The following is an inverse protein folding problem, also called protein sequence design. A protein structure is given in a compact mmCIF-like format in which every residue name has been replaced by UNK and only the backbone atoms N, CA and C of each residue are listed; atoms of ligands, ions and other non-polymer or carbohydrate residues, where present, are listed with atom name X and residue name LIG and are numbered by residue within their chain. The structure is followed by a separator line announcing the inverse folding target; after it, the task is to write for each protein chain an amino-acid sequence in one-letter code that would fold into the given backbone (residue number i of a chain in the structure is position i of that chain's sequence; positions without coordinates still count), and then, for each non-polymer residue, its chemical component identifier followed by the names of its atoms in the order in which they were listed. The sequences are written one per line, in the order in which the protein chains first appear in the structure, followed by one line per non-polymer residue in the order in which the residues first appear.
data_IF_683177360230
#
_entry.id   IF_683177360230
#
_cell.length_a   1.000
_cell.length_b   1.000
_cell.length_c   1.000
_cell.angle_alpha   90.00
_cell.angle_beta   90.00
_cell.angle_gamma   90.00
#
_symmetry.space_group_name_H-M   'P 1'
#
loop_
_entity.id
_entity.type
_entity.pdbx_description
1 polymer ?
#
# COMPACT_ATOMS: atom_id res chain seq x y z
N UNK A 1 -14.36 32.57 -19.52
CA UNK A 1 -13.77 31.61 -18.77
C UNK A 1 -14.90 30.68 -17.73
N UNK A 2 -15.71 29.63 -18.39
CA UNK A 2 -15.94 29.08 -17.35
C UNK A 2 -15.61 28.69 -16.16
N UNK A 3 -15.71 29.62 -15.18
CA UNK A 3 -15.14 28.87 -13.49
C UNK A 3 -15.34 27.41 -13.89
N UNK A 4 -14.52 26.83 -13.55
CA UNK A 4 -13.98 25.33 -13.06
C UNK A 4 -14.67 24.78 -11.80
N UNK A 5 -15.73 23.99 -11.57
CA UNK A 5 -16.69 23.73 -10.79
C UNK A 5 -15.61 23.24 -9.45
N UNK A 6 -15.36 24.07 -8.34
CA UNK A 6 -14.75 23.61 -7.36
C UNK A 6 -15.11 21.92 -6.31
N UNK A 7 -14.37 21.18 -6.17
CA UNK A 7 -14.53 19.76 -5.76
C UNK A 7 -13.62 19.69 -4.38
N UNK A 8 -14.04 19.18 -3.53
CA UNK A 8 -13.65 18.55 -2.48
C UNK A 8 -13.20 16.97 -2.95
N UNK A 9 -12.26 16.51 -2.20
CA UNK A 9 -11.62 15.09 -2.82
C UNK A 9 -10.91 14.48 -1.19
N UNK A 10 -11.33 13.40 -0.90
CA UNK A 10 -10.83 13.08 0.76
C UNK A 10 -9.95 11.72 0.75
N UNK A 11 -8.76 11.78 1.33
CA UNK A 11 -8.74 10.12 1.54
C UNK A 11 -7.83 10.27 2.89
N UNK A 12 -7.62 8.86 3.57
CA UNK A 12 -7.34 8.33 4.78
C UNK A 12 -6.06 8.01 4.93
N UNK A 13 -5.43 8.29 5.54
CA UNK A 13 -4.06 6.62 6.12
C UNK A 13 -4.56 6.49 7.75
N UNK A 14 -3.49 5.10 7.86
CA UNK A 14 -3.68 5.11 9.56
C UNK A 14 -2.03 5.01 10.02
N UNK A 15 -2.00 4.57 11.05
CA UNK A 15 -0.86 4.25 11.63
C UNK A 15 -0.24 2.98 11.48
N UNK A 16 0.96 2.60 12.27
CA UNK A 16 1.31 1.40 12.17
C UNK A 16 0.90 0.03 13.05
N UNK A 17 -0.32 1.04 14.01
CA UNK A 17 -0.79 0.60 15.75
C UNK A 17 -2.27 0.61 15.35
N UNK A 18 -2.42 0.66 14.01
CA UNK A 18 -4.13 0.32 13.90
C UNK A 18 -4.13 -1.30 14.04
N UNK A 19 -5.36 -1.52 14.53
CA UNK A 19 -5.33 -2.99 14.33
C UNK A 19 -5.18 -4.13 12.77
N UNK A 20 -5.52 -3.47 12.11
CA UNK A 20 -5.84 -4.08 10.61
C UNK A 20 -4.53 -3.74 10.32
N UNK A 21 -3.30 -3.05 10.09
CA UNK A 21 -1.84 -2.39 9.83
C UNK A 21 -1.30 -3.61 10.85
N UNK A 22 -1.83 -4.00 11.99
CA UNK A 22 -0.47 -5.09 12.78
C UNK A 22 -0.52 -6.06 12.60
N UNK A 23 -1.65 -6.40 11.68
CA UNK A 23 -2.22 -7.74 11.31
C UNK A 23 -1.51 -7.45 9.55
N UNK A 24 -1.20 -6.49 8.85
CA UNK A 24 -0.71 -6.52 7.39
C UNK A 24 0.92 -6.45 7.70
N UNK A 25 1.37 -5.79 8.98
CA UNK A 25 2.69 -6.29 9.27
C UNK A 25 3.03 -7.23 10.04
N UNK A 26 2.77 -7.83 10.93
CA UNK A 26 2.52 -8.99 10.95
C UNK A 26 2.50 -10.27 9.68
N UNK A 27 2.01 -10.61 8.72
CA UNK A 27 1.73 -11.11 7.65
C UNK A 27 2.70 -11.12 7.05
N UNK A 28 3.05 -10.11 6.47
CA UNK A 28 4.37 -9.31 5.56
C UNK A 28 6.02 -9.68 6.67
N UNK A 29 6.07 -9.91 7.89
CA UNK A 29 7.10 -10.16 8.45
C UNK A 29 7.21 -11.77 8.47
N UNK A 30 6.05 -12.29 8.39
CA UNK A 30 6.48 -14.01 8.42
C UNK A 30 6.51 -14.00 6.79
N UNK A 31 6.28 -13.34 5.84
CA UNK A 31 6.60 -13.44 4.49
C UNK A 31 7.87 -13.47 4.37
N UNK A 32 8.36 -12.35 4.83
CA UNK A 32 9.76 -11.62 4.50
C UNK A 32 10.69 -12.86 4.71
N UNK A 33 10.31 -13.32 6.70
CA UNK A 33 11.14 -14.39 6.86
C UNK A 33 11.18 -15.61 6.09
N UNK A 34 10.33 -15.95 5.45
CA UNK A 34 10.11 -17.04 4.50
C UNK A 34 11.21 -17.02 3.74
N UNK A 35 10.81 -15.76 2.75
CA UNK A 35 11.28 -15.74 1.82
C UNK A 35 13.02 -15.48 1.79
N UNK A 36 13.95 -14.78 2.68
CA UNK A 36 14.72 -14.54 3.29
C UNK A 36 15.85 -16.34 3.18
N UNK A 37 14.70 -17.07 3.34
CA UNK A 37 15.26 -18.40 3.98
C UNK A 37 14.94 -19.30 2.58
N UNK A 38 13.97 -19.40 1.85
CA UNK A 38 13.76 -19.21 0.69
C UNK A 38 12.56 -19.27 -0.15
N UNK A 39 13.28 -18.09 -1.38
CA UNK A 39 12.87 -17.52 -1.87
C UNK A 39 11.92 -18.27 -3.40
N UNK A 40 11.77 -19.67 -2.93
CA UNK A 40 10.68 -20.33 -4.12
C UNK A 40 9.65 -20.18 -3.19
N UNK A 41 9.34 -20.22 -2.31
CA UNK A 41 8.33 -20.16 -0.72
C UNK A 41 7.18 -20.26 -1.68
N UNK A 42 5.95 -20.55 -1.32
CA UNK A 42 5.00 -20.06 -1.69
C UNK A 42 4.00 -19.72 -0.26
N UNK A 43 3.81 -18.31 -0.11
CA UNK A 43 3.02 -17.73 1.33
C UNK A 43 1.45 -17.39 1.03
N UNK A 44 0.43 -17.86 1.50
CA UNK A 44 -0.94 -17.04 1.79
C UNK A 44 -1.12 -16.76 3.46
N UNK A 45 -0.69 -15.76 4.17
CA UNK A 45 -0.43 -15.54 5.69
C UNK A 45 -1.41 -14.45 5.43
N UNK A 46 -2.67 -15.24 6.53
CA UNK A 46 -3.62 -13.88 6.97
C UNK A 46 -3.16 -13.80 8.50
N UNK A 47 -3.53 -12.97 9.29
CA UNK A 47 -3.71 -12.54 10.50
C UNK A 47 -4.92 -11.71 11.00
N UNK A 48 -5.36 -12.56 12.29
CA UNK A 48 -6.02 -11.56 12.95
C UNK A 48 -6.12 -11.31 14.43
N UNK A 49 -5.99 -10.20 14.44
CA UNK A 49 -5.88 -9.54 16.22
C UNK A 49 -7.02 -9.02 17.02
N UNK A 50 -7.40 -9.32 18.23
CA UNK A 50 -8.51 -9.27 19.26
C UNK A 50 -7.88 -8.88 20.57
N UNK A 51 -8.47 -8.50 21.32
CA UNK A 51 -7.92 -8.30 22.77
C UNK A 51 -7.52 -9.42 23.25
N UNK A 52 -5.95 -8.97 23.25
CA UNK A 52 -4.98 -10.13 24.02
C UNK A 52 -4.60 -11.40 23.23
N UNK A 53 -4.86 -11.44 21.92
CA UNK A 53 -5.09 -12.60 21.00
C UNK A 53 -4.73 -12.23 19.65
N UNK A 54 -3.82 -13.07 18.96
CA UNK A 54 -3.40 -13.25 17.51
C UNK A 54 -3.58 -14.42 16.78
N UNK A 55 -3.98 -14.65 15.96
CA UNK A 55 -4.39 -15.64 15.28
C UNK A 55 -4.04 -15.79 13.72
N UNK A 56 -2.99 -16.34 13.46
CA UNK A 56 -2.36 -16.76 12.19
C UNK A 56 -2.70 -17.48 11.56
N UNK A 57 -3.26 -17.54 10.44
CA UNK A 57 -3.76 -18.89 9.43
C UNK A 57 -3.33 -18.92 7.82
N UNK A 58 -3.17 -19.55 7.26
CA UNK A 58 -3.40 -19.79 5.60
C UNK A 58 -2.61 -20.96 5.19
N UNK A 59 -1.69 -20.78 4.26
CA UNK A 59 -1.36 -22.10 3.61
C UNK A 59 0.37 -21.55 3.35
N UNK A 60 0.97 -22.36 3.91
CA UNK A 60 2.87 -21.87 2.97
C UNK A 60 2.79 -23.69 2.35
N UNK A 61 4.17 -23.24 1.21
CA UNK A 61 4.86 -24.15 0.68
C UNK A 61 6.12 -23.81 0.43
N UNK A 62 7.03 -24.54 1.53
CA UNK A 62 8.28 -23.92 1.42
C UNK A 62 9.55 -25.26 2.27
N UNK A 63 10.46 -24.66 2.07
CA UNK A 63 11.64 -25.91 2.89
C UNK A 63 12.08 -25.07 4.25
N UNK A 64 11.94 -23.54 3.82
CA UNK A 64 12.02 -22.70 5.34
C UNK A 64 11.28 -23.32 6.58
N UNK A 65 12.42 -22.36 7.94
CA UNK A 65 11.18 -22.85 9.23
C UNK A 65 11.27 -20.96 9.58
N UNK A 66 10.18 -20.65 10.09
CA UNK A 66 10.08 -19.50 10.55
C UNK A 66 9.22 -19.81 11.89
N UNK A 67 9.79 -18.74 13.20
CA UNK A 67 9.27 -19.06 14.54
C UNK A 67 8.25 -17.63 14.12
N UNK A 68 6.80 -18.10 13.73
CA UNK A 68 6.01 -17.75 13.63
C UNK A 68 5.76 -16.48 15.38
N UNK A 69 5.66 -17.63 16.28
CA UNK A 69 5.51 -16.69 17.52
C UNK A 69 6.35 -15.53 17.93
N UNK A 70 7.50 -15.56 17.53
CA UNK A 70 8.59 -14.81 17.89
C UNK A 70 8.31 -13.67 16.76
N UNK A 71 8.16 -13.60 15.83
CA UNK A 71 7.95 -12.80 14.70
C UNK A 71 6.45 -12.06 15.03
N UNK A 72 5.53 -12.69 15.31
CA UNK A 72 4.34 -11.59 15.88
C UNK A 72 4.79 -11.26 17.16
N UNK A 73 5.61 -11.33 18.25
CA UNK A 73 5.68 -10.73 19.43
C UNK A 73 6.62 -9.87 19.20
N UNK A 74 7.83 -9.82 18.50
CA UNK A 74 8.53 -9.05 18.14
C UNK A 74 7.81 -7.45 16.96
N UNK A 75 7.04 -8.16 16.12
CA UNK A 75 6.50 -7.01 15.33
C UNK A 75 5.50 -6.28 16.50
N UNK A 76 4.86 -6.88 17.80
CA UNK A 76 3.97 -6.16 18.16
C UNK A 76 4.67 -5.23 19.14
N UNK A 77 5.44 -5.15 19.65
CA UNK A 77 6.29 -4.99 20.47
C UNK A 77 7.47 -3.82 19.62
N UNK A 78 7.96 -4.08 18.75
CA UNK A 78 8.19 -2.82 17.77
C UNK A 78 7.34 -2.24 17.53
N UNK A 79 5.78 -2.12 17.24
CA UNK A 79 5.02 -0.93 17.02
C UNK A 79 4.80 0.12 18.13
N UNK A 80 5.17 -0.73 19.19
CA UNK A 80 5.38 -0.30 20.57
C UNK A 80 3.86 -0.80 21.42
N UNK A 81 3.37 -1.43 21.26
CA UNK A 81 2.64 -2.04 22.28
C UNK A 81 3.17 -3.56 23.01
N UNK A 82 3.83 -2.68 24.26
CA UNK A 82 4.27 -3.28 24.99
C UNK A 82 4.17 -3.60 26.59
N UNK A 83 2.60 -3.44 26.51
CA UNK A 83 1.96 -3.01 28.03
C UNK A 83 0.27 -3.05 27.87
N UNK A 84 -0.21 -4.01 28.42
CA UNK A 84 -1.48 -3.87 28.67
C UNK A 84 -2.71 -2.98 29.20
N UNK A 85 -1.83 -1.35 29.32
CA UNK A 85 -2.13 0.01 29.52
C UNK A 85 -2.69 0.50 28.28
N UNK A 86 -1.73 0.01 27.04
CA UNK A 86 -1.73 0.53 25.56
C UNK A 86 -2.67 0.06 25.05
N UNK A 87 -3.34 -0.83 25.56
CA UNK A 87 -4.60 -1.84 24.80
C UNK A 87 -4.29 -3.16 24.20
N UNK A 88 -2.44 -3.51 24.34
CA UNK A 88 -2.16 -4.99 23.61
C UNK A 88 -0.66 -4.87 24.06
N UNK A 89 0.00 -6.45 24.34
CA UNK A 89 1.14 -6.20 24.84
C UNK A 89 1.51 -7.65 24.16
N UNK A 90 2.59 -6.92 23.00
CA UNK A 90 3.39 -8.44 22.58
C UNK A 90 3.93 -9.83 23.29
N UNK A 91 4.19 -9.21 24.50
CA UNK A 91 5.40 -10.11 25.35
C UNK A 91 4.29 -11.26 25.96
N UNK A 92 2.59 -10.69 26.18
CA UNK A 92 2.08 -11.64 27.16
C UNK A 92 0.43 -12.06 25.95
N UNK A 93 0.36 -11.45 24.77
CA UNK A 93 -0.59 -12.20 23.99
C UNK A 93 -0.77 -13.41 23.38
N UNK A 94 -1.82 -13.80 23.46
CA UNK A 94 -1.95 -15.63 23.19
C UNK A 94 -1.62 -15.23 21.53
N UNK A 95 -0.79 -16.26 21.15
CA UNK A 95 -0.59 -16.47 19.69
C UNK A 95 -1.32 -18.03 19.22
N UNK A 96 -1.93 -18.09 18.11
CA UNK A 96 -2.46 -19.18 17.64
C UNK A 96 -2.17 -19.15 16.50
N UNK A 97 -1.40 -20.36 15.95
CA UNK A 97 -0.84 -20.50 14.75
C UNK A 97 -1.59 -21.80 13.71
N UNK A 98 -2.51 -21.31 12.61
CA UNK A 98 -3.51 -22.54 12.14
C UNK A 98 -2.83 -22.33 10.48
N UNK A 99 -1.47 -22.76 10.03
CA UNK A 99 -0.88 -22.93 8.84
C UNK A 99 -0.86 -24.49 7.92
N UNK A 100 -1.41 -24.38 7.35
CA UNK A 100 -1.62 -25.61 6.35
C UNK A 100 -0.75 -25.91 5.30
N UNK A 101 -0.88 -26.25 4.18
CA UNK A 101 0.18 -26.63 2.72
C UNK A 101 -1.31 -26.31 1.73
N UNK A 102 0.04 -25.84 1.26
CA UNK A 102 -0.82 -25.44 0.06
C UNK A 102 -1.76 -26.56 -1.03
N UNK A 103 -2.99 -26.05 -1.51
CA UNK A 103 -3.53 -27.31 -2.02
C UNK A 103 -2.72 -27.57 -3.62
N UNK A 104 -1.85 -29.14 -3.44
CA UNK A 104 -1.41 -29.37 -5.13
C UNK A 104 -2.28 -29.14 -6.12
N UNK A 105 -3.62 -28.81 -6.60
CA UNK A 105 -4.20 -28.25 -7.65
C UNK A 105 -4.23 -27.06 -8.09
N UNK A 106 -4.00 -26.05 -6.91
CA UNK A 106 -3.55 -24.78 -6.91
C UNK A 106 -2.21 -24.79 -7.45
N UNK A 107 -1.42 -25.17 -6.89
CA UNK A 107 -0.06 -25.58 -7.14
C UNK A 107 0.13 -25.72 -8.30
N UNK A 108 -0.72 -26.65 -9.17
CA UNK A 108 -0.10 -27.07 -10.32
C UNK A 108 -0.13 -25.68 -11.19
N UNK A 109 -0.61 -25.18 -11.62
CA UNK A 109 -1.06 -24.02 -12.31
C UNK A 109 -0.39 -23.09 -11.96
N UNK A 110 0.59 -22.92 -11.08
CA UNK A 110 1.45 -21.73 -10.22
C UNK A 110 2.68 -22.27 -11.38
N UNK A 111 3.37 -23.60 -11.12
CA UNK A 111 4.39 -24.16 -11.56
C UNK A 111 4.16 -24.25 -13.07
N UNK A 112 2.99 -25.04 -13.91
CA UNK A 112 3.05 -25.06 -15.28
C UNK A 112 1.87 -24.37 -15.62
N UNK A 113 2.15 -23.70 -16.68
CA UNK A 113 0.69 -22.82 -17.07
C UNK A 113 -0.11 -23.64 -18.05
N UNK A 114 -1.12 -23.05 -18.61
CA UNK A 114 -2.05 -23.69 -19.34
C UNK A 114 -1.36 -23.57 -20.65
N UNK A 115 -0.55 -23.01 -20.88
CA UNK A 115 0.68 -22.65 -22.21
C UNK A 115 1.26 -23.53 -22.08
N UNK A 116 2.30 -23.98 -21.45
CA UNK A 116 3.04 -25.09 -21.05
C UNK A 116 3.01 -26.25 -20.84
N UNK A 117 1.77 -26.74 -20.36
CA UNK A 117 0.75 -27.67 -20.22
C UNK A 117 0.32 -28.57 -21.53
N UNK A 118 -0.12 -27.66 -22.61
CA UNK A 118 -0.81 -28.17 -24.18
C UNK A 118 0.64 -27.80 -25.11
N UNK A 119 1.95 -27.17 -24.75
CA UNK A 119 2.41 -27.51 -25.66
C UNK A 119 2.71 -26.34 -26.44
N UNK A 120 2.13 -24.91 -25.79
CA UNK A 120 1.64 -23.77 -26.60
C UNK A 120 2.78 -22.97 -26.99
N UNK A 121 3.87 -23.10 -25.97
CA UNK A 121 5.29 -22.16 -25.84
C UNK A 121 6.28 -23.08 -25.33
N UNK A 122 7.40 -22.62 -25.66
CA UNK A 122 9.01 -23.24 -24.81
C UNK A 122 9.57 -22.14 -24.04
N UNK A 123 8.81 -20.61 -23.94
CA UNK A 123 9.14 -20.08 -23.06
C UNK A 123 9.11 -20.25 -21.68
N UNK A 124 10.36 -20.07 -21.12
CA UNK A 124 10.38 -20.30 -19.70
C UNK A 124 9.83 -19.58 -18.72
N UNK A 125 9.53 -18.22 -19.03
CA UNK A 125 8.67 -17.08 -18.38
C UNK A 125 7.33 -17.52 -18.66
N UNK A 126 6.97 -18.26 -19.37
CA UNK A 126 5.42 -18.72 -19.63
C UNK A 126 4.88 -20.04 -18.76
N UNK A 127 6.19 -20.41 -18.02
CA UNK A 127 5.99 -21.49 -16.97
C UNK A 127 4.68 -21.09 -16.22
N UNK A 128 5.15 -20.20 -15.67
CA UNK A 128 4.27 -19.65 -14.57
C UNK A 128 3.37 -18.94 -14.59
N UNK A 129 2.05 -19.81 -14.62
CA UNK A 129 0.67 -18.80 -14.86
C UNK A 129 0.47 -18.36 -13.60
N UNK A 130 -0.49 -17.40 -13.73
CA UNK A 130 -1.58 -16.79 -12.54
C UNK A 130 -2.11 -17.22 -11.42
N UNK A 131 -1.44 -17.04 -9.99
CA UNK A 131 -1.73 -18.03 -8.79
C UNK A 131 -3.36 -17.82 -8.70
N UNK A 132 -4.18 -16.81 -9.64
CA UNK A 132 -5.48 -15.91 -9.55
C UNK A 132 -5.89 -15.59 -10.49
N UNK A 133 -7.57 -15.74 -11.03
CA UNK A 133 -8.29 -14.92 -11.36
C UNK A 133 -8.03 -13.38 -10.95
N UNK A 134 -8.28 -12.93 -11.49
CA UNK A 134 -8.33 -11.31 -11.13
C UNK A 134 -7.90 -10.21 -11.98
N UNK A 135 -8.44 -9.00 -11.28
CA UNK A 135 -8.19 -7.19 -11.99
C UNK A 135 -7.33 -6.56 -11.02
N UNK A 136 -6.63 -5.70 -11.73
CA UNK A 136 -5.51 -4.82 -10.72
C UNK A 136 -5.65 -3.93 -11.79
N UNK A 137 -5.33 -2.64 -10.45
CA UNK A 137 -5.30 -1.44 -11.25
C UNK A 137 -3.66 -0.60 -10.77
N UNK A 138 -2.85 0.43 -11.76
CA UNK A 138 -2.10 1.28 -11.37
C UNK A 138 -2.46 2.57 -11.91
N UNK A 139 -2.15 3.52 -11.31
CA UNK A 139 -2.41 4.75 -11.22
C UNK A 139 -1.35 5.52 -10.91
N UNK A 140 -1.09 6.88 -11.77
CA UNK A 140 -0.28 7.77 -11.20
C UNK A 140 -0.85 9.27 -11.64
N UNK A 141 -0.44 10.08 -10.94
CA UNK A 141 -0.51 11.77 -11.26
C UNK A 141 0.32 12.59 -11.01
N UNK A 142 0.31 14.06 -11.74
CA UNK A 142 1.53 14.95 -11.67
C UNK A 142 1.21 16.00 -10.44
N UNK A 143 0.60 15.15 -9.66
CA UNK A 143 0.04 16.50 -8.21
C UNK A 143 1.18 16.09 -7.57
N UNK A 144 2.10 15.00 -7.15
CA UNK A 144 2.90 15.37 -6.25
C UNK A 144 4.44 14.50 -7.30
N UNK A 145 5.83 14.52 -6.94
CA UNK A 145 6.94 14.54 -6.90
C UNK A 145 7.12 12.92 -7.10
N UNK A 146 6.41 12.19 -6.48
CA UNK A 146 6.53 10.56 -5.85
C UNK A 146 5.20 10.05 -6.73
N UNK A 147 4.48 11.25 -8.07
CA UNK A 147 3.55 10.96 -8.55
C UNK A 147 2.67 10.42 -8.02
N UNK A 148 2.08 10.88 -7.31
CA UNK A 148 0.99 9.97 -5.95
C UNK A 148 0.13 10.94 -6.33
N UNK A 149 -2.07 10.96 -5.92
CA UNK A 149 -2.53 11.68 -5.79
C UNK A 149 -2.56 12.40 -4.12
N UNK A 150 -2.44 13.93 -4.10
CA UNK A 150 -2.32 14.64 -3.00
C UNK A 150 -2.74 13.98 -1.75
N UNK A 151 -4.22 13.89 -1.44
CA UNK A 151 -4.63 13.74 -0.09
C UNK A 151 -4.03 12.61 0.04
N UNK A 152 -3.99 11.24 -0.09
CA UNK A 152 -3.16 9.93 0.38
C UNK A 152 -2.04 9.92 0.36
N UNK A 153 -1.36 10.44 -0.35
CA UNK A 153 -0.03 10.93 -0.10
C UNK A 153 0.14 11.98 0.81
N UNK A 154 -0.39 13.17 1.24
CA UNK A 154 -0.16 13.89 2.50
C UNK A 154 -1.05 13.30 3.68
N UNK A 155 -2.08 12.03 3.44
CA UNK A 155 -2.56 11.20 5.03
C UNK A 155 -1.49 10.16 5.41
N UNK A 156 -0.58 10.09 4.38
CA UNK A 156 0.64 8.96 4.96
C UNK A 156 1.64 9.46 5.44
N UNK A 157 1.96 10.92 5.28
CA UNK A 157 2.80 11.47 6.22
C UNK A 157 2.81 12.17 7.68
N UNK A 158 1.27 12.36 7.31
CA UNK A 158 1.13 12.78 8.19
C UNK A 158 0.99 11.71 9.68
N UNK A 159 0.05 10.17 9.22
CA UNK A 159 0.18 9.29 9.93
C UNK A 159 1.75 8.50 10.37
N UNK A 160 2.44 8.47 9.37
CA UNK A 160 3.90 8.71 9.47
C UNK A 160 4.49 9.53 10.56
N UNK A 161 4.39 10.50 10.34
CA UNK A 161 4.79 11.64 11.19
C UNK A 161 4.37 11.57 12.82
N UNK A 162 3.07 11.33 13.28
CA UNK A 162 2.52 11.02 13.86
C UNK A 162 3.09 9.51 14.52
N UNK A 163 3.72 8.44 14.31
CA UNK A 163 4.42 7.78 14.60
C UNK A 163 5.82 8.12 15.11
N UNK A 164 6.14 8.74 14.30
CA UNK A 164 7.55 9.13 14.42
C UNK A 164 7.91 9.70 15.92
N UNK A 165 7.26 10.89 15.97
CA UNK A 165 6.81 12.19 17.01
C UNK A 165 6.55 10.49 18.22
N UNK A 166 6.05 10.00 18.11
CA UNK A 166 5.58 9.06 19.44
C UNK A 166 6.75 7.82 19.81
N UNK A 167 7.51 7.59 18.73
CA UNK A 167 8.60 6.89 18.64
C UNK A 167 10.21 7.69 19.42
N UNK A 168 10.11 8.73 18.94
CA UNK A 168 11.30 9.37 19.49
C UNK A 168 10.78 10.38 20.54
N UNK A 169 9.89 9.99 21.39
CA UNK A 169 9.40 10.59 22.14
C UNK A 169 8.85 12.24 22.59
N UNK A 170 9.26 12.59 21.01
CA UNK A 170 8.55 14.41 21.14
C UNK A 170 7.31 14.04 21.57
N UNK A 171 6.37 13.45 21.53
CA UNK A 171 5.10 13.30 22.59
C UNK A 171 5.17 11.70 22.90
N UNK A 172 5.62 11.64 24.31
CA UNK A 172 5.64 10.42 24.65
C UNK A 172 4.40 10.20 25.39
N UNK A 173 2.98 10.82 25.78
CA UNK A 173 1.86 10.22 25.96
C UNK A 173 0.71 9.98 24.58
N UNK A 174 1.64 9.83 23.25
CA UNK A 174 0.95 9.03 22.46
C UNK A 174 1.03 7.61 22.64
N UNK A 175 -0.20 7.14 22.00
CA UNK A 175 -0.13 5.50 21.74
C UNK A 175 0.11 5.02 19.70
N UNK A 176 0.38 3.68 20.30
CA UNK A 176 0.17 3.62 18.34
C UNK A 176 -0.81 3.26 17.45
N UNK A 177 -1.91 3.43 18.26
CA UNK A 177 -3.44 3.46 17.51
C UNK A 177 -3.00 4.71 17.10
N UNK A 178 -3.79 5.24 15.46
CA UNK A 178 -4.09 6.36 15.12
C UNK A 178 -4.30 6.53 13.45
N UNK A 179 -5.18 7.33 13.06
CA UNK A 179 -5.78 7.68 11.75
C UNK A 179 -5.31 9.20 11.46
N UNK A 180 -5.25 9.31 10.06
CA UNK A 180 -5.40 10.43 10.13
C UNK A 180 -6.01 10.80 8.43
N UNK A 181 -6.75 11.63 8.09
CA UNK A 181 -7.82 12.08 6.88
C UNK A 181 -7.51 13.48 6.95
N UNK A 182 -7.54 13.59 4.82
CA UNK A 182 -7.25 14.93 4.62
C UNK A 182 -7.76 14.78 3.26
N UNK A 183 -8.72 15.90 3.67
CA UNK A 183 -9.76 16.73 2.34
C UNK A 183 -8.91 17.80 1.34
N UNK A 184 -8.90 17.64 0.04
CA UNK A 184 -8.24 18.83 -0.44
C UNK A 184 -8.93 19.14 -1.82
N UNK A 185 -9.34 20.62 -1.71
CA UNK A 185 -10.08 21.22 -3.06
C UNK A 185 -9.17 21.01 -4.25
N UNK A 186 -9.86 20.68 -5.17
CA UNK A 186 -9.34 21.16 -6.17
C UNK A 186 -10.11 22.05 -7.17
N UNK A 187 -9.59 22.65 -8.22
CA UNK A 187 -9.82 23.49 -8.89
C UNK A 187 -9.91 22.80 -10.63
N UNK A 188 -11.19 22.09 -10.74
CA UNK A 188 -10.73 21.18 -11.85
C UNK A 188 -10.07 20.03 -11.48
N UNK A 189 -8.77 19.85 -12.01
CA UNK A 189 -8.03 18.45 -11.61
C UNK A 189 -7.11 19.14 -10.72
N UNK A 190 -6.86 20.36 -10.89
CA UNK A 190 -5.41 20.77 -10.31
C UNK A 190 -5.66 21.43 -8.33
N UNK A 191 -5.28 20.25 -7.76
CA UNK A 191 -5.60 20.62 -5.96
C UNK A 191 -4.96 22.38 -5.97
N UNK A 192 -6.06 22.59 -4.54
CA UNK A 192 -5.97 24.59 -4.50
C UNK A 192 -5.36 24.99 -3.26
N UNK A 193 -6.15 23.73 -1.85
CA UNK A 193 -6.36 24.10 -0.88
C UNK A 193 -6.42 22.90 -0.13
N UNK A 194 -6.04 23.26 0.94
CA UNK A 194 -6.04 22.08 1.97
C UNK A 194 -7.16 22.81 2.95
N UNK A 195 -7.94 21.64 2.73
CA UNK A 195 -9.75 22.06 3.33
C UNK A 195 -9.85 21.72 4.88
N UNK A 196 -9.44 20.60 4.96
CA UNK A 196 -9.49 19.53 6.81
C UNK A 196 -8.53 18.46 6.54
N UNK A 197 -8.36 18.38 8.08
CA UNK A 197 -7.38 17.37 8.37
C UNK A 197 -8.12 16.74 9.66
N UNK A 198 -8.32 16.15 9.85
CA UNK A 198 -8.78 15.01 11.18
C UNK A 198 -7.74 14.26 11.47
N UNK A 199 -7.11 14.47 12.71
CA UNK A 199 -6.56 13.45 13.39
C UNK A 199 -6.95 12.47 14.56
N UNK A 200 -7.21 11.38 14.65
CA UNK A 200 -7.60 10.34 15.43
C UNK A 200 -6.41 10.07 16.18
N UNK A 201 -5.97 10.07 17.62
CA UNK A 201 -4.83 9.66 17.89
C UNK A 201 -5.11 8.82 19.65
N UNK A 202 -5.07 7.85 19.66
CA UNK A 202 -4.68 7.10 21.03
C UNK A 202 -4.30 7.70 21.96
N UNK A 203 -4.12 7.98 23.06
CA UNK A 203 -3.31 8.96 24.38
C UNK A 203 -3.58 8.83 25.37
N UNK A 204 -2.67 8.90 26.84
CA UNK A 204 -2.74 8.82 28.08
C UNK A 204 -4.16 9.17 28.51
N UNK A 205 -4.69 8.74 29.58
CA UNK A 205 -5.36 8.95 30.10
C UNK A 205 -5.92 10.62 30.84
N UNK A 206 -4.91 10.89 30.95
CA UNK A 206 -5.06 12.07 31.57
C UNK A 206 -4.64 13.32 31.28
N UNK A 207 -4.34 13.23 29.83
CA UNK A 207 -4.10 14.43 28.64
C UNK A 207 -5.37 15.17 28.30
N UNK A 208 -5.25 16.63 28.37
CA UNK A 208 -6.03 17.87 28.02
C UNK A 208 -6.22 17.62 26.32
N UNK A 209 -7.35 17.26 25.64
CA UNK A 209 -7.26 17.38 23.88
C UNK A 209 -7.16 18.79 23.63
N UNK A 210 -7.87 20.01 24.21
CA UNK A 210 -7.89 21.08 23.83
C UNK A 210 -6.45 22.02 24.29
N UNK A 211 -5.85 21.96 25.32
CA UNK A 211 -4.88 22.81 25.58
C UNK A 211 -3.60 22.12 25.29
N UNK A 212 -3.94 20.86 25.27
CA UNK A 212 -2.16 20.08 25.09
C UNK A 212 -2.49 19.36 23.45
N UNK A 213 -2.82 18.23 23.72
CA UNK A 213 -3.29 17.57 22.23
C UNK A 213 -3.65 17.97 20.98
N UNK A 214 -4.28 18.64 20.65
CA UNK A 214 -4.44 19.66 19.63
C UNK A 214 -3.56 20.60 18.87
N UNK A 215 -3.25 21.92 20.10
CA UNK A 215 -1.82 22.43 19.59
C UNK A 215 -0.60 21.63 19.87
N UNK A 216 -0.19 20.42 20.11
CA UNK A 216 1.11 19.64 19.47
C UNK A 216 0.70 18.99 18.41
N UNK A 217 -0.45 18.48 18.32
CA UNK A 217 -0.63 18.13 17.22
C UNK A 217 -0.22 19.14 16.08
N UNK A 218 -0.81 20.13 15.83
CA UNK A 218 -0.57 21.13 14.91
C UNK A 218 1.09 21.42 14.88
N UNK A 219 1.22 21.77 16.16
CA UNK A 219 2.94 22.61 16.00
C UNK A 219 3.83 21.19 15.39
N UNK A 220 3.79 19.90 15.97
CA UNK A 220 5.01 19.02 15.71
C UNK A 220 4.60 17.98 14.87
N UNK A 221 3.22 17.81 14.26
CA UNK A 221 2.76 16.94 12.80
C UNK A 221 2.55 17.65 11.80
N UNK A 222 1.30 18.72 11.54
CA UNK A 222 1.17 19.41 10.60
C UNK A 222 2.13 20.28 9.73
N UNK A 223 2.55 21.28 10.80
CA UNK A 223 3.33 22.18 10.52
C UNK A 223 4.82 22.00 9.88
N UNK A 224 5.30 20.77 10.69
CA UNK A 224 6.55 20.36 9.96
C UNK A 224 5.88 19.48 8.53
N UNK A 225 5.14 18.66 8.17
CA UNK A 225 4.78 18.51 7.41
C UNK A 225 4.52 19.00 6.03
N UNK A 226 3.83 20.20 6.25
CA UNK A 226 3.63 21.18 5.29
C UNK A 226 4.57 22.16 5.42
N UNK A 227 5.56 22.27 6.04
CA UNK A 227 6.80 22.96 5.22
C UNK A 227 7.84 22.15 4.24
N UNK A 228 7.72 21.08 4.69
CA UNK A 228 8.08 19.87 3.60
C UNK A 228 7.65 19.77 2.27
N UNK A 229 6.50 20.17 1.86
CA UNK A 229 6.17 19.92 1.03
C UNK A 229 6.36 20.74 0.02
N UNK A 230 6.40 19.72 -1.23
CA UNK A 230 7.59 20.62 -2.63
C UNK A 230 6.73 19.75 -3.36
N UNK A 231 5.39 20.85 -4.06
CA UNK A 231 4.33 20.26 -4.69
C UNK A 231 4.90 21.16 -6.27
N UNK A 232 4.18 20.38 -7.39
CA UNK A 232 4.06 21.13 -8.80
C UNK A 232 3.77 22.18 -8.86
N UNK A 233 2.48 22.56 -8.15
CA UNK A 233 1.48 23.47 -8.08
C UNK A 233 1.54 23.94 -6.28
N UNK A 234 1.42 25.16 -6.05
CA UNK A 234 1.04 25.66 -4.17
C UNK A 234 -0.75 25.52 -4.21
N UNK A 235 -0.01 24.63 -3.11
CA UNK A 235 -1.29 24.25 -2.24
C UNK A 235 -1.66 25.37 -0.54
N UNK A 236 -2.65 26.00 -0.85
CA UNK A 236 -3.25 26.66 0.28
C UNK A 236 -3.32 26.26 1.42
N UNK A 237 -2.38 26.28 2.43
CA UNK A 237 -2.56 25.75 4.24
C UNK A 237 -3.11 27.20 4.73
N UNK A 238 -3.14 27.91 4.52
CA UNK A 238 -3.33 29.41 5.71
C UNK A 238 -4.51 28.73 6.25
N UNK A 239 -5.56 28.34 5.82
CA UNK A 239 -7.36 28.06 6.62
C UNK A 239 -7.72 26.74 6.99
N UNK A 240 -6.56 26.00 7.13
CA UNK A 240 -7.06 24.59 7.35
C UNK A 240 -8.07 23.95 8.35
N UNK A 241 -8.90 23.82 9.06
CA UNK A 241 -10.12 23.00 9.63
C UNK A 241 -8.99 21.82 10.25
N UNK A 242 -8.69 22.17 11.57
CA UNK A 242 -8.16 20.86 11.94
C UNK A 242 -8.58 20.35 12.88
N UNK A 243 -8.95 18.91 12.92
CA UNK A 243 -10.21 18.31 13.83
C UNK A 243 -9.19 17.26 14.27
N UNK A 244 -8.96 17.35 15.95
CA UNK A 244 -8.46 16.23 16.30
C UNK A 244 -9.41 15.68 17.63
N UNK A 245 -9.00 14.43 17.75
CA UNK A 245 -9.99 13.05 18.31
C UNK A 245 -11.74 14.00 18.40
N UNK A 246 -12.23 14.09 17.38
CA UNK A 246 -13.63 14.76 17.59
C UNK A 246 -14.76 14.36 18.37
N UNK A 247 -14.37 13.21 18.54
CA UNK A 247 -15.43 12.17 19.24
C UNK A 247 -15.02 12.23 21.09
N UNK A 248 -13.88 12.65 21.48
CA UNK A 248 -13.30 12.94 22.40
C UNK A 248 -12.53 12.47 22.79
N UNK A 249 -11.89 12.21 24.17
CA UNK A 249 -10.92 11.02 25.17
C UNK A 249 -10.98 9.58 24.09
N UNK A 250 -9.60 9.17 23.52
CA UNK A 250 -9.17 8.17 22.92
C UNK A 250 -7.93 7.66 23.38
N UNK A 251 -8.32 6.90 24.89
CA UNK A 251 -7.27 6.18 25.70
C UNK A 251 -7.74 4.66 25.36
N UNK A 252 -8.67 4.35 24.58
CA UNK A 252 -9.05 2.49 24.58
C UNK A 252 -8.94 2.64 23.06
N UNK A 253 -7.71 1.74 22.48
CA UNK A 253 -7.47 1.93 21.18
C UNK A 253 -6.58 0.35 20.88
N UNK A 254 -6.52 0.38 19.71
CA UNK A 254 -5.46 -0.84 19.23
C UNK A 254 -6.16 -2.25 19.12
N UNK A 255 -6.11 -3.23 19.16
CA UNK A 255 -6.73 -4.91 19.33
C UNK A 255 -7.99 -4.57 20.48
N UNK A 256 -7.36 -3.92 21.53
CA UNK A 256 -8.61 -4.06 22.77
C UNK A 256 -9.89 -3.42 22.29
N UNK A 257 -9.45 -2.32 21.82
CA UNK A 257 -10.61 -1.15 20.83
C UNK A 257 -11.16 -2.01 20.16
N UNK A 258 -10.82 -2.28 18.71
CA UNK A 258 -10.96 -2.96 17.68
C UNK A 258 -10.33 -4.30 17.34
N UNK A 259 -10.86 -4.98 16.29
CA UNK A 259 -10.77 -6.39 15.88
C UNK A 259 -9.61 -5.68 14.62
N UNK A 260 -8.85 -6.23 14.74
CA UNK A 260 -7.90 -6.26 12.79
C UNK A 260 -7.38 -7.22 11.99
N UNK A 261 -7.67 -7.37 10.50
CA UNK A 261 -7.89 -8.59 9.72
C UNK A 261 -6.65 -7.94 8.49
N UNK A 262 -5.79 -8.48 8.58
CA UNK A 262 -5.16 -8.46 6.65
C UNK A 262 -5.80 -8.26 6.03
N UNK A 263 -5.31 -7.14 5.17
CA UNK A 263 -5.75 -6.86 4.19
C UNK A 263 -7.20 -5.91 3.88
N UNK A 264 -7.69 -5.45 5.14
CA UNK A 264 -9.08 -4.68 5.27
C UNK A 264 -8.51 -2.76 5.38
N UNK A 265 -7.44 -2.41 4.81
CA UNK A 265 -6.98 -1.19 4.08
C UNK A 265 -6.35 -0.98 3.07
N UNK A 266 -6.74 -2.02 1.89
CA UNK A 266 -6.16 -1.72 0.28
C UNK A 266 -6.90 -0.49 -0.24
N UNK A 267 -7.46 0.41 -0.18
CA UNK A 267 -7.67 1.81 -0.50
C UNK A 267 -6.60 2.74 0.02
N UNK A 268 -6.16 2.41 1.51
CA UNK A 268 -4.53 2.79 2.13
C UNK A 268 -3.94 2.54 1.75
N UNK A 269 -3.89 1.08 1.23
CA UNK A 269 -2.51 0.35 1.05
C UNK A 269 -2.29 0.96 -0.53
N UNK A 270 -3.37 1.42 -1.36
CA UNK A 270 -3.19 1.88 -2.63
C UNK A 270 -3.46 3.45 -3.09
N UNK A 271 -4.22 3.76 -3.35
CA UNK A 271 -4.59 5.55 -3.96
C UNK A 271 -5.21 6.45 -3.34
N UNK A 272 -5.79 5.86 -2.23
CA UNK A 272 -7.01 6.74 -1.16
C UNK A 272 -8.19 6.94 -2.00
N UNK A 273 -8.30 6.05 -2.87
CA UNK A 273 -9.82 5.91 -3.54
C UNK A 273 -10.31 6.84 -4.94
N UNK A 274 -8.49 7.55 -5.46
CA UNK A 274 -8.49 8.57 -6.50
C UNK A 274 -8.34 7.05 -7.71
N UNK A 275 -7.98 6.17 -7.98
CA UNK A 275 -7.98 4.90 -8.45
C UNK A 275 -9.30 4.29 -8.30
N UNK A 276 -9.72 3.04 -9.36
CA UNK A 276 -10.51 2.25 -9.35
C UNK A 276 -9.54 1.39 -8.44
N UNK A 277 -10.17 0.15 -7.95
CA UNK A 277 -9.56 -0.98 -7.14
C UNK A 277 -9.77 -2.54 -7.50
N UNK A 278 -9.40 -3.21 -7.54
CA UNK A 278 -10.08 -5.07 -7.96
C UNK A 278 -10.34 -5.59 -6.80
N UNK A 279 -10.12 -5.38 -5.88
CA UNK A 279 -10.13 -6.08 -4.33
C UNK A 279 -9.56 -7.08 -3.76
N UNK A 280 -8.41 -7.03 -4.88
CA UNK A 280 -6.89 -7.82 -4.20
C UNK A 280 -6.32 -7.33 -2.99
N UNK A 281 -5.88 -8.09 -1.87
CA UNK A 281 -5.02 -7.33 -0.83
C UNK A 281 -3.65 -7.81 -0.70
N UNK A 282 -2.70 -7.04 -0.41
CA UNK A 282 -1.39 -7.17 -0.93
C UNK A 282 -0.58 -8.43 0.89
N UNK A 283 -0.99 -7.77 1.41
CA UNK A 283 -0.07 -8.68 2.66
C UNK A 283 -0.45 -9.80 3.09
N UNK A 284 1.25 -10.71 3.35
CA UNK A 284 1.20 -11.78 3.29
C UNK A 284 0.79 -12.72 2.37
N UNK A 285 0.88 -12.28 0.64
CA UNK A 285 0.54 -12.90 -0.35
C UNK A 285 1.99 -12.81 -1.06
N UNK A 286 2.93 -13.62 -1.10
CA UNK A 286 3.96 -13.91 -1.87
C UNK A 286 3.63 -13.36 -3.85
N UNK A 287 4.79 -13.36 -4.33
CA UNK A 287 4.73 -12.52 -5.83
C UNK A 287 3.99 -13.34 -6.97
N UNK A 288 3.64 -14.80 -6.16
CA UNK A 288 3.39 -15.62 -7.75
C UNK A 288 1.40 -15.11 -7.10
N UNK A 289 0.90 -14.48 -6.16
CA UNK A 289 0.10 -13.84 -6.14
C UNK A 289 -0.30 -12.58 -7.17
N UNK A 290 -0.84 -12.56 -7.90
CA UNK A 290 -1.13 -11.72 -9.05
C UNK A 290 -1.44 -10.40 -8.88
N UNK A 291 -2.58 -10.64 -7.73
CA UNK A 291 -3.41 -9.39 -6.61
C UNK A 291 -1.91 -8.17 -6.15
N UNK A 292 -0.31 -8.88 -5.75
CA UNK A 292 0.28 -8.00 -5.74
C UNK A 292 1.11 -7.73 -6.29
N UNK A 293 1.73 -8.85 -7.27
CA UNK A 293 2.66 -8.36 -7.93
C UNK A 293 2.20 -7.52 -9.21
N UNK A 294 0.84 -8.09 -9.81
CA UNK A 294 0.59 -7.41 -10.73
C UNK A 294 0.10 -5.58 -10.37
N UNK A 295 0.14 -5.75 -9.57
CA UNK A 295 -0.68 -4.75 -9.02
C UNK A 295 0.71 -3.37 -9.05
N UNK A 296 1.63 -4.06 -8.54
CA UNK A 296 3.05 -3.14 -8.17
C UNK A 296 3.56 -3.26 -9.59
N UNK A 297 3.45 -3.88 -10.60
CA UNK A 297 3.95 -3.88 -11.79
C UNK A 297 2.68 -2.44 -12.42
N UNK A 298 1.19 -2.37 -12.15
CA UNK A 298 0.60 -1.44 -12.93
C UNK A 298 0.98 -0.42 -12.32
N UNK A 299 1.12 -0.01 -10.99
CA UNK A 299 2.07 0.99 -10.25
C UNK A 299 3.39 1.70 -11.31
N UNK A 300 3.99 0.11 -11.61
CA UNK A 300 5.36 1.30 -12.44
C UNK A 300 4.90 1.16 -13.46
N UNK A 301 3.99 0.64 -14.92
CA UNK A 301 3.65 0.92 -16.06
C UNK A 301 2.98 2.52 -15.87
N UNK A 302 2.27 2.80 -14.85
CA UNK A 302 1.21 4.04 -14.77
C UNK A 302 2.24 5.30 -14.04
N UNK A 303 3.26 4.99 -13.51
CA UNK A 303 4.47 5.97 -12.87
C UNK A 303 5.19 6.16 -13.95
N UNK A 304 5.54 4.89 -14.82
CA UNK A 304 6.35 5.27 -16.15
C UNK A 304 5.50 6.09 -17.35
N UNK A 305 4.35 6.04 -17.14
CA UNK A 305 3.88 6.42 -18.22
C UNK A 305 3.47 8.29 -18.29
N UNK A 306 3.60 8.50 -16.83
CA UNK A 306 3.48 9.47 -16.42
C UNK A 306 4.70 10.59 -16.72
N UNK A 307 6.08 10.18 -16.35
CA UNK A 307 7.22 10.02 -15.71
C UNK A 307 7.75 10.33 -17.47
N UNK A 308 7.29 9.35 -18.47
CA UNK A 308 7.46 9.88 -19.95
C UNK A 308 6.71 11.25 -21.12
N UNK A 309 5.89 11.85 -19.89
CA UNK A 309 5.09 12.78 -20.23
C UNK A 309 3.64 12.32 -21.50
N UNK A 310 3.58 10.97 -21.43
CA UNK A 310 2.37 10.54 -22.36
C UNK A 310 0.94 11.09 -22.11
N UNK A 311 0.64 11.36 -20.24
CA UNK A 311 -0.10 11.81 -19.79
C UNK A 311 -0.19 12.25 -18.62
N UNK A 312 -0.78 13.11 -17.99
CA UNK A 312 -0.45 14.22 -16.78
C UNK A 312 -0.97 12.96 -15.51
N UNK A 313 -2.51 12.34 -16.13
CA UNK A 313 -2.70 11.38 -14.68
C UNK A 313 -3.08 10.29 -15.60
N UNK A 314 -2.93 9.09 -15.25
CA UNK A 314 -3.33 7.27 -15.77
C UNK A 314 -3.82 6.79 -15.12
N UNK A 315 -4.56 5.41 -15.45
CA UNK A 315 -5.03 4.38 -15.04
C UNK A 315 -5.19 3.55 -15.54
N UNK A 316 -4.19 2.25 -15.59
CA UNK A 316 -4.23 1.43 -15.80
C UNK A 316 -4.74 -0.03 -15.68
N UNK A 317 -5.52 -1.05 -16.15
CA UNK A 317 -5.84 -1.92 -15.71
C UNK A 317 -5.05 -3.37 -16.38
N UNK A 318 -5.20 -4.21 -15.30
CA UNK A 318 -4.61 -5.42 -15.96
C UNK A 318 -5.58 -6.72 -15.75
N UNK A 319 -6.03 -7.67 -16.37
CA UNK A 319 -6.41 -8.64 -15.96
C UNK A 319 -5.98 -10.52 -16.31
N UNK A 320 -6.16 -11.56 -15.25
CA UNK A 320 -5.70 -12.41 -15.61
C UNK A 320 -6.79 -13.63 -15.30
N UNK A 321 -6.49 -14.59 -16.27
CA UNK A 321 -7.09 -15.72 -15.92
C UNK A 321 -6.37 -16.56 -14.55
N UNK A 322 -6.62 -17.83 -13.60
CA UNK A 322 -5.73 -17.97 -13.22
C UNK A 322 -5.47 -19.52 -14.25
N UNK A 323 -3.68 -19.85 -13.67
CA UNK A 323 -3.20 -21.17 -14.15
C UNK A 323 -2.74 -20.44 -15.76
N UNK A 324 -2.85 -19.17 -15.97
CA UNK A 324 -2.63 -18.35 -16.87
C UNK A 324 -1.30 -17.51 -17.37
N UNK A 325 -0.33 -17.90 -18.19
CA UNK A 325 1.15 -16.81 -18.29
C UNK A 325 0.49 -15.79 -18.92
N UNK A 326 -0.48 -15.27 -19.89
CA UNK A 326 -0.68 -14.03 -20.27
C UNK A 326 -1.69 -13.67 -19.89
N UNK A 327 -1.92 -12.45 -19.67
CA UNK A 327 -2.93 -11.20 -19.36
C UNK A 327 -3.85 -11.50 -20.48
N UNK A 328 -5.47 -11.82 -19.60
CA UNK A 328 -6.70 -11.38 -20.77
C UNK A 328 -7.02 -9.90 -21.06
N UNK A 329 -6.69 -9.29 -20.46
CA UNK A 329 -6.93 -7.71 -21.04
C UNK A 329 -6.01 -6.59 -20.15
N UNK A 330 -6.05 -5.41 -20.60
CA UNK A 330 -5.38 -4.73 -20.61
C UNK A 330 -5.61 -3.32 -21.21
N UNK A 331 -6.29 -2.29 -20.38
CA UNK A 331 -6.83 -1.02 -20.63
C UNK A 331 -6.69 -0.19 -19.70
N UNK A 332 -6.47 1.16 -20.77
CA UNK A 332 -5.69 2.31 -20.26
C UNK A 332 -6.86 3.48 -20.64
N UNK A 333 -6.59 4.47 -19.14
CA UNK A 333 -7.75 5.67 -18.80
C UNK A 333 -7.36 6.70 -18.76
N UNK A 334 -6.74 7.68 -19.66
CA UNK A 334 -6.11 9.16 -19.33
C UNK A 334 -6.37 10.13 -19.05
N UNK A 335 -8.30 10.22 -18.58
CA UNK A 335 -9.09 11.45 -18.10
C UNK A 335 -8.73 12.68 -19.09
N UNK A 336 -8.77 11.96 -19.98
CA UNK A 336 -8.61 13.89 -21.33
C UNK A 336 -7.31 14.70 -21.15
N UNK A 337 -6.03 14.15 -20.70
CA UNK A 337 -4.74 15.07 -20.06
C UNK A 337 -3.67 13.54 -20.84
N UNK A 338 -4.29 13.00 -22.15
CA UNK A 338 -2.95 12.32 -23.21
C UNK A 338 -2.57 13.39 -23.78
N UNK A 339 -1.66 13.07 -24.38
CA UNK A 339 -0.83 14.13 -25.55
C UNK A 339 -0.78 12.95 -26.69
N UNK A 340 -0.66 11.88 -26.64
CA UNK A 340 -1.20 10.95 -27.73
C UNK A 340 -2.35 9.79 -27.55
N UNK A 341 -2.34 9.59 -28.95
CA UNK A 341 -4.25 8.83 -28.45
C UNK A 341 -4.09 7.81 -27.79
N UNK A 342 -4.52 7.30 -26.52
CA UNK A 342 -5.06 6.08 -25.84
C UNK A 342 -4.48 5.34 -26.28
N UNK A 343 -4.88 4.55 -27.53
CA UNK A 343 -4.36 3.23 -28.15
C UNK A 343 -3.08 3.20 -28.73
N UNK A 344 -2.36 4.56 -28.75
CA UNK A 344 -0.64 4.51 -28.98
C UNK A 344 0.04 4.20 -27.62
N UNK A 345 -0.84 4.59 -26.97
CA UNK A 345 0.00 4.57 -24.80
C UNK A 345 -0.58 3.12 -24.40
N UNK A 346 -1.46 2.51 -24.78
CA UNK A 346 -1.95 1.08 -24.79
C UNK A 346 -1.03 0.08 -25.46
N UNK A 347 -0.75 0.45 -27.06
CA UNK A 347 0.40 -0.56 -27.83
C UNK A 347 1.79 -0.17 -27.38
N UNK A 348 2.50 1.47 -26.87
CA UNK A 348 3.57 0.95 -26.41
C UNK A 348 3.36 0.49 -24.92
N UNK A 349 2.38 0.83 -24.09
CA UNK A 349 2.68 -0.14 -22.57
C UNK A 349 2.82 -1.84 -23.09
N UNK A 350 2.01 -2.08 -23.44
CA UNK A 350 2.10 -3.95 -24.04
C UNK A 350 3.86 -4.05 -24.93
N UNK A 351 4.15 -3.10 -25.74
CA UNK A 351 5.88 -3.17 -26.45
C UNK A 351 6.77 -3.03 -25.14
N UNK A 352 6.85 -2.52 -24.21
CA UNK A 352 7.51 -1.87 -22.74
C UNK A 352 7.62 -2.83 -22.15
N UNK A 353 6.41 -3.32 -21.42
CA UNK A 353 6.20 -3.94 -20.56
C UNK A 353 5.92 -5.32 -20.79
N UNK A 354 6.33 -6.51 -20.05
CA UNK A 354 5.98 -7.47 -20.05
C UNK A 354 5.58 -8.36 -19.11
N UNK A 355 4.11 -8.58 -19.28
CA UNK A 355 2.85 -8.50 -18.41
C UNK A 355 2.75 -9.66 -17.64
N UNK A 356 3.43 -11.22 -18.08
CA UNK A 356 3.08 -12.37 -17.36
C UNK A 356 4.03 -12.15 -16.25
N UNK A 357 3.12 -13.24 -15.09
CA UNK A 357 3.57 -13.24 -14.01
C UNK A 357 5.02 -13.28 -13.50
N UNK A 358 5.63 -14.25 -14.48
CA UNK A 358 7.11 -14.67 -14.40
C UNK A 358 8.18 -13.41 -14.90
N UNK A 359 7.37 -12.66 -15.59
CA UNK A 359 8.54 -11.53 -15.99
C UNK A 359 7.94 -10.73 -15.01
N UNK A 360 7.03 -10.11 -14.46
CA UNK A 360 7.05 -9.13 -13.32
C UNK A 360 7.58 -9.29 -12.37
N UNK A 361 8.01 -11.05 -11.73
CA UNK A 361 8.82 -11.34 -10.68
C UNK A 361 9.91 -10.99 -10.71
N UNK A 362 10.47 -11.41 -12.08
CA UNK A 362 11.62 -11.07 -12.82
C UNK A 362 12.11 -9.36 -12.69
N UNK A 363 11.41 -9.07 -13.55
CA UNK A 363 12.00 -7.56 -13.72
C UNK A 363 11.55 -6.61 -12.57
N UNK A 364 11.07 -6.86 -11.51
CA UNK A 364 10.61 -5.88 -10.70
C UNK A 364 11.41 -6.73 -9.32
N UNK A 365 12.43 -7.86 -9.75
CA UNK A 365 13.14 -8.56 -8.14
C UNK A 365 12.23 -8.69 -7.14
N UNK A 366 11.15 -9.39 -7.16
CA UNK A 366 10.13 -9.60 -5.65
C UNK A 366 10.53 -10.48 -4.79
N UNK A 367 11.45 -11.79 -5.49
CA UNK A 367 11.65 -12.51 -4.64
C UNK A 367 12.71 -12.54 -3.60
N UNK A 368 12.74 -11.65 -2.90
CA UNK A 368 13.58 -10.19 -1.53
C UNK A 368 12.49 -10.56 -0.68
N UNK A 369 12.91 -10.15 0.56
CA UNK A 369 12.10 -10.30 1.64
C UNK A 369 12.31 -8.60 1.68
N UNK A 370 11.06 -7.81 1.35
CA UNK A 370 11.22 -6.32 0.55
C UNK A 370 9.69 -5.70 1.20
N UNK A 371 8.51 -6.60 1.80
CA UNK A 371 7.71 -6.32 1.92
C UNK A 371 6.75 -6.36 3.30
N UNK A 372 7.73 -6.33 4.26
CA UNK A 372 7.29 -5.58 5.96
C UNK A 372 7.47 -4.31 5.81
N UNK A 373 8.19 -3.56 5.17
CA UNK A 373 8.37 -1.94 5.31
C UNK A 373 7.10 -1.64 4.79
N UNK A 374 6.26 -2.30 3.49
CA UNK A 374 5.25 -2.00 2.63
C UNK A 374 4.45 -1.73 3.73
N UNK A 375 3.76 -2.44 4.97
CA UNK A 375 2.58 -2.55 5.62
C UNK A 375 1.99 -1.84 6.52
N UNK A 376 3.01 -0.53 5.99
CA UNK A 376 2.30 0.67 7.22
C UNK A 376 2.54 1.85 5.89
N UNK A 377 2.13 2.94 5.78
CA UNK A 377 2.02 4.48 5.03
C UNK A 377 1.83 3.95 3.25
N UNK A 378 1.35 3.13 2.94
CA UNK A 378 1.02 2.87 1.87
C UNK A 378 2.37 1.76 1.00
N UNK A 379 1.93 1.56 0.17
CA UNK A 379 2.67 0.08 -1.06
C UNK A 379 3.48 1.22 -2.23
N UNK A 380 2.70 2.49 -2.14
CA UNK A 380 3.07 3.11 -3.44
C UNK A 380 3.24 4.64 -3.21
N UNK A 381 4.34 5.20 -4.09
CA UNK A 381 4.74 6.85 -3.87
C UNK A 381 5.79 6.96 -2.41
N UNK A 382 6.37 5.95 -2.26
CA UNK A 382 7.36 5.72 -1.16
C UNK A 382 8.58 6.34 -1.42
N UNK A 383 9.32 7.20 -0.72
CA UNK A 383 10.53 7.95 -1.02
C UNK A 383 11.63 7.32 0.17
N UNK A 384 10.93 6.81 0.97
CA UNK A 384 11.49 6.53 2.78
C UNK A 384 12.59 4.44 2.74
N UNK A 385 11.89 4.33 1.26
CA UNK A 385 12.82 3.04 1.56
C UNK A 385 12.49 2.49 -0.24
N UNK A 386 13.34 2.04 -0.87
CA UNK A 386 13.71 1.61 -1.81
C UNK A 386 12.59 0.63 -2.78
N UNK A 387 12.10 0.65 -3.55
CA UNK A 387 10.69 -0.11 -4.42
C UNK A 387 10.51 -0.36 -5.51
N UNK A 388 11.37 -1.42 -6.25
CA UNK A 388 11.66 -1.43 -7.55
C UNK A 388 10.17 -0.77 -8.66
N UNK A 389 9.13 -1.01 -8.07
CA UNK A 389 7.90 -0.46 -8.61
C UNK A 389 7.48 0.88 -8.50
N UNK A 390 8.55 1.75 -7.96
CA UNK A 390 8.37 3.16 -8.03
C UNK A 390 9.93 3.21 -9.11
N UNK A 391 10.22 2.70 -9.86
CA UNK A 391 11.47 2.88 -10.68
C UNK A 391 10.68 3.94 -11.88
N UNK A 392 11.22 4.75 -12.71
CA UNK A 392 10.97 5.31 -13.93
C UNK A 392 11.60 4.94 -14.97
N UNK A 393 12.48 3.71 -14.96
CA UNK A 393 13.67 3.27 -15.42
C UNK A 393 13.29 3.31 -17.26
N UNK A 394 12.29 2.93 -17.50
CA UNK A 394 11.12 2.27 -18.81
C UNK A 394 10.71 3.93 -19.67
N UNK A 395 10.87 5.02 -18.56
CA UNK A 395 10.02 6.28 -18.88
C UNK A 395 10.52 6.60 -20.40
N UNK A 396 12.15 6.57 -20.54
CA UNK A 396 12.52 7.28 -22.30
C UNK A 396 11.99 5.76 -23.24
N UNK A 397 11.97 4.67 -23.06
CA UNK A 397 11.46 3.71 -23.99
C UNK A 397 10.02 3.72 -24.12
N UNK A 398 9.20 3.96 -23.52
CA UNK A 398 8.06 4.11 -23.18
C UNK A 398 7.64 5.43 -24.56
N UNK A 399 8.37 6.76 -23.95
CA UNK A 399 8.14 7.95 -24.43
C UNK A 399 8.58 7.70 -26.48
N UNK A 400 9.74 6.85 -26.43
CA UNK A 400 9.91 6.58 -27.91
C UNK A 400 8.94 5.69 -28.60
N UNK A 401 8.37 4.57 -28.18
CA UNK A 401 7.43 3.50 -28.08
C UNK A 401 6.37 4.52 -28.66
N UNK A 402 6.10 5.16 -28.13
CA UNK A 402 4.79 6.11 -28.38
C UNK A 402 4.73 7.25 -28.93
N UNK A 403 6.00 7.42 -29.65
CA UNK A 403 6.28 8.41 -30.89
C UNK A 403 6.58 9.84 -30.49
N UNK A 404 6.88 10.10 -29.27
CA UNK A 404 7.51 11.59 -28.65
C UNK A 404 8.74 12.26 -28.70
#
# INVERSE_FOLDING_TARGET
MTTSASRLFTSESVTEGHPDKICDAISDSILDALLAADPAAKVAVETLVTTGQVHVAGEVNTTAYADIPTIVREKILDIGYDSSTKGFDGASCGVNVAIGAQSPEIAQGLTDSHETRYGQTEDEIDRQGAGDQGLMFGFATDETPELMPLPISLAHRLARRLTEVRKSGVLPYLRPDGKTQVTIEYAGDVPVRLDTVVVSTQHAADIDLDNMLTPDIRKVVLEPVFAELNLPNPLDTSDVRLLVNPTGRFVLGGPMGDAGLTGRKIIVDTYGGMSRHGGGAFSGKDPSKVDRSAAYAMRWVAKNAVAAGLAKRIEVQVAYAIGKSAPVGLFVETFGTEKVDPSTIQKAISEVFDLRPGAIIRDLDLLRPIYAPTAAYGHFGRTDIELPWENTDRADKLRAAAGL
#
